data_IF_556288474979
#
_entry.id   IF_556288474979
#
_cell.length_a   1.000
_cell.length_b   1.000
_cell.length_c   1.000
_cell.angle_alpha   90.00
_cell.angle_beta   90.00
_cell.angle_gamma   90.00
#
_symmetry.space_group_name_H-M   'P 1'
#
loop_
_entity.id
_entity.type
_entity.pdbx_description
1 polymer ?
#
# COMPACT_ATOMS: atom_id res chain seq x y z
N UNK A 1 -12.02 -21.73 7.51
CA UNK A 1 -12.49 -21.92 6.54
C UNK A 1 -13.37 -20.49 6.54
N UNK A 2 -12.75 -19.51 5.30
CA UNK A 2 -12.72 -18.40 4.86
C UNK A 2 -13.37 -18.66 4.35
N UNK A 3 -15.07 -18.64 3.86
CA UNK A 3 -15.84 -18.94 2.25
C UNK A 3 -15.59 -17.62 1.75
N UNK A 4 -14.94 -17.49 0.66
CA UNK A 4 -14.95 -16.55 -0.29
C UNK A 4 -16.35 -15.79 -0.30
N UNK A 5 -17.49 -16.18 -0.55
CA UNK A 5 -18.71 -15.33 0.24
C UNK A 5 -18.97 -13.96 1.01
N UNK A 6 -17.96 -13.74 2.03
CA UNK A 6 -17.78 -12.80 3.05
C UNK A 6 -17.24 -11.19 2.12
N UNK A 7 -16.88 -11.53 0.91
CA UNK A 7 -16.12 -10.40 0.16
C UNK A 7 -17.68 -9.38 -0.57
N UNK A 8 -19.35 -9.19 0.45
CA UNK A 8 -19.90 -8.88 0.15
C UNK A 8 -20.57 -7.58 1.18
N UNK A 9 -19.25 -6.79 1.10
CA UNK A 9 -19.59 -6.06 1.94
C UNK A 9 -18.85 -4.51 1.34
N UNK A 10 -19.88 -3.90 0.74
CA UNK A 10 -19.44 -2.59 0.23
C UNK A 10 -18.58 -2.32 -1.27
N UNK A 11 -18.94 -2.11 -2.26
CA UNK A 11 -18.65 -2.25 -3.58
C UNK A 11 -17.89 -3.38 -4.02
N UNK A 12 -18.54 -3.81 -4.95
CA UNK A 12 -17.72 -4.99 -6.07
C UNK A 12 -16.49 -4.77 -6.07
N UNK A 13 -15.48 -5.03 -5.86
CA UNK A 13 -13.93 -5.48 -7.17
C UNK A 13 -14.22 -5.33 -8.60
N UNK A 14 -15.31 -5.41 -9.05
CA UNK A 14 -15.41 -5.62 -10.47
C UNK A 14 -16.18 -3.91 -10.82
N UNK A 15 -16.51 -3.19 -10.06
CA UNK A 15 -16.49 -1.58 -10.35
C UNK A 15 -15.60 -0.64 -10.19
N UNK A 16 -14.40 -1.46 -9.66
CA UNK A 16 -12.77 -0.75 -9.53
C UNK A 16 -11.90 -0.92 -10.84
N UNK A 17 -12.34 -1.43 -11.91
CA UNK A 17 -11.49 -2.09 -12.96
C UNK A 17 -10.02 -3.01 -12.20
N UNK A 18 -10.30 -3.38 -10.98
CA UNK A 18 -9.34 -4.44 -10.39
C UNK A 18 -9.66 -5.86 -10.61
N UNK A 19 -10.89 -6.41 -11.89
CA UNK A 19 -10.66 -7.71 -12.16
C UNK A 19 -9.43 -8.25 -12.20
N UNK A 20 -8.38 -7.58 -13.35
CA UNK A 20 -7.25 -7.94 -13.44
C UNK A 20 -6.66 -9.19 -12.11
N UNK A 21 -6.39 -7.78 -10.94
CA UNK A 21 -5.72 -8.05 -9.69
C UNK A 21 -6.47 -9.46 -8.85
N UNK A 22 -7.60 -9.04 -9.34
CA UNK A 22 -8.51 -10.75 -8.82
C UNK A 22 -8.48 -11.52 -9.10
N UNK A 23 -7.96 -11.75 -10.54
CA UNK A 23 -7.90 -13.22 -11.58
C UNK A 23 -6.68 -13.41 -11.17
N UNK A 24 -5.71 -12.67 -11.15
CA UNK A 24 -3.97 -13.09 -10.89
C UNK A 24 -4.43 -13.84 -9.66
N UNK A 25 -4.99 -12.94 -8.46
CA UNK A 25 -4.77 -13.45 -7.19
C UNK A 25 -5.64 -15.32 -7.02
N UNK A 26 -7.24 -15.40 -7.48
CA UNK A 26 -7.61 -15.86 -7.71
C UNK A 26 -6.56 -17.25 -8.30
N UNK A 27 -5.68 -17.29 -9.26
CA UNK A 27 -4.50 -18.07 -10.02
C UNK A 27 -3.43 -18.32 -9.29
N UNK A 28 -3.18 -17.78 -8.08
CA UNK A 28 -2.17 -17.71 -7.23
C UNK A 28 -2.66 -18.96 -5.80
N UNK A 29 -3.83 -18.22 -5.42
CA UNK A 29 -4.77 -19.36 -4.69
C UNK A 29 -4.65 -20.65 -5.28
N UNK A 30 -5.16 -20.91 -6.27
CA UNK A 30 -5.44 -21.97 -6.70
C UNK A 30 -3.99 -22.71 -7.11
N UNK A 31 -2.89 -21.94 -7.17
CA UNK A 31 -1.49 -23.24 -7.43
C UNK A 31 -1.03 -23.02 -5.93
N UNK A 32 -0.80 -22.45 -4.88
CA UNK A 32 -0.64 -22.31 -3.69
C UNK A 32 -1.02 -22.74 -2.40
N UNK A 33 -2.32 -22.10 -2.64
CA UNK A 33 -3.50 -22.13 -0.91
C UNK A 33 -3.93 -21.31 -0.72
N UNK A 34 -4.62 -20.99 0.62
CA UNK A 34 -5.17 -19.81 1.01
C UNK A 34 -3.68 -19.20 1.83
N UNK A 35 -4.01 -17.65 1.72
CA UNK A 35 -3.21 -17.20 2.39
C UNK A 35 -3.60 -16.15 3.48
N UNK A 36 -4.47 -17.13 4.41
CA UNK A 36 -4.63 -16.82 5.84
C UNK A 36 -3.65 -17.18 6.45
N UNK A 37 -2.49 -17.58 6.57
CA UNK A 37 -1.52 -17.74 7.48
C UNK A 37 -0.04 -16.67 7.16
N UNK A 38 -0.56 -15.90 6.09
CA UNK A 38 0.55 -15.41 6.23
C UNK A 38 0.67 -14.10 6.72
N UNK A 39 2.30 -13.50 7.57
CA UNK A 39 2.46 -12.96 8.79
C UNK A 39 2.58 -11.31 8.39
N UNK A 40 1.83 -10.40 9.00
CA UNK A 40 1.74 -8.92 8.93
C UNK A 40 3.37 -8.45 8.78
N UNK A 41 3.73 -7.10 7.96
CA UNK A 41 4.73 -7.02 8.35
C UNK A 41 5.69 -7.47 7.00
N UNK A 42 5.41 -8.02 6.26
CA UNK A 42 6.42 -8.90 5.10
C UNK A 42 6.45 -7.92 4.33
N UNK A 43 8.00 -8.07 3.53
CA UNK A 43 8.79 -7.52 2.76
C UNK A 43 9.05 -8.23 1.61
N UNK A 44 9.11 -7.55 0.22
CA UNK A 44 9.67 -7.85 -0.91
C UNK A 44 10.37 -6.74 -1.12
N UNK A 45 11.85 -7.37 -1.92
CA UNK A 45 12.66 -6.05 -3.20
C UNK A 45 12.72 -6.39 -3.97
N UNK A 46 12.78 -5.25 -5.46
CA UNK A 46 12.41 -5.70 -6.72
C UNK A 46 13.66 -4.07 -7.12
N UNK A 47 13.84 -4.65 -8.19
CA UNK A 47 14.99 -3.33 -9.21
C UNK A 47 13.89 -2.62 -9.45
N UNK A 48 14.35 -0.95 -9.22
CA UNK A 48 14.06 0.13 -10.19
C UNK A 48 13.99 -0.24 -11.17
N UNK A 49 12.94 0.50 -11.62
CA UNK A 49 12.37 1.18 -13.36
C UNK A 49 11.80 2.24 -13.88
N UNK A 50 12.82 3.11 -13.66
CA UNK A 50 12.48 4.51 -14.10
C UNK A 50 11.31 4.66 -15.48
N UNK A 51 11.61 3.32 -16.08
CA UNK A 51 10.88 3.62 -17.31
C UNK A 51 9.39 3.44 -17.47
N UNK A 52 9.36 2.71 -16.23
CA UNK A 52 8.24 1.75 -15.98
C UNK A 52 7.39 2.60 -14.74
N UNK A 53 8.10 3.75 -14.41
CA UNK A 53 7.36 4.71 -13.28
C UNK A 53 7.77 4.51 -12.19
N UNK A 54 8.91 2.89 -12.21
CA UNK A 54 9.59 1.90 -10.94
C UNK A 54 10.63 2.98 -10.30
N UNK A 55 10.06 4.04 -9.76
CA UNK A 55 11.17 5.07 -8.97
C UNK A 55 11.91 4.84 -7.78
N UNK A 56 13.25 4.63 -7.33
CA UNK A 56 13.78 4.16 -6.13
C UNK A 56 12.82 4.93 -4.66
N UNK A 57 12.41 3.73 -3.80
CA UNK A 57 11.07 4.22 -2.77
C UNK A 57 10.49 2.69 -2.21
N UNK A 58 9.67 3.23 -1.57
CA UNK A 58 9.09 1.81 -1.39
C UNK A 58 7.24 1.88 -1.10
N UNK A 59 6.54 0.94 -1.69
CA UNK A 59 5.27 0.97 -1.64
C UNK A 59 4.64 0.30 -0.36
N UNK A 60 4.05 1.30 0.66
CA UNK A 60 3.20 0.24 1.75
C UNK A 60 1.95 0.13 1.74
N UNK A 61 1.42 -1.18 2.44
CA UNK A 61 -0.02 -1.37 2.49
C UNK A 61 -0.18 -1.30 3.96
N UNK A 62 -1.06 -0.51 4.68
CA UNK A 62 -1.48 -0.37 5.54
C UNK A 62 -2.98 -0.96 6.10
N UNK A 63 -3.35 -1.30 6.86
CA UNK A 63 -4.50 -1.37 7.09
C UNK A 63 -4.97 -0.07 8.60
N UNK A 64 -6.35 0.51 8.82
CA UNK A 64 -6.69 1.12 9.27
C UNK A 64 -7.33 0.19 10.58
N UNK A 65 -7.02 0.61 12.04
CA UNK A 65 -6.98 0.16 13.14
C UNK A 65 -8.95 0.64 13.53
N UNK A 66 -8.97 1.62 13.40
CA UNK A 66 -10.72 2.60 13.42
C UNK A 66 -11.61 2.43 12.87
N UNK A 67 -12.66 1.03 13.09
CA UNK A 67 -13.55 0.81 11.96
C UNK A 67 -14.74 1.55 12.19
N UNK A 68 -14.81 3.17 12.92
CA UNK A 68 -15.57 4.08 12.89
C UNK A 68 -15.25 5.10 11.92
N UNK A 69 -13.82 5.11 11.67
CA UNK A 69 -13.49 6.21 10.23
C UNK A 69 -14.27 5.76 8.89
N UNK A 70 -15.52 6.27 8.42
CA UNK A 70 -16.13 6.25 7.59
C UNK A 70 -15.88 6.93 6.24
N UNK A 71 -14.88 6.94 5.20
CA UNK A 71 -13.92 7.78 4.73
C UNK A 71 -15.28 7.58 3.29
N UNK A 72 -16.62 8.07 3.63
CA UNK A 72 -17.54 8.44 2.77
C UNK A 72 -17.50 8.00 1.20
N UNK A 73 -16.99 6.36 0.85
CA UNK A 73 -16.19 5.54 -0.22
C UNK A 73 -15.15 6.28 -1.26
N UNK A 74 -14.29 7.34 -0.68
CA UNK A 74 -13.13 7.99 -1.33
C UNK A 74 -12.39 6.85 -1.41
N UNK A 75 -11.74 6.22 -0.47
CA UNK A 75 -10.79 5.08 -0.26
C UNK A 75 -11.69 3.79 -0.42
N UNK A 76 -11.53 3.28 -1.86
CA UNK A 76 -12.41 1.88 -2.07
C UNK A 76 -12.21 0.80 -1.46
N UNK A 77 -10.53 0.84 -1.36
CA UNK A 77 -10.52 -0.56 -0.15
C UNK A 77 -10.15 -0.34 1.43
N UNK A 78 -11.20 0.25 1.92
CA UNK A 78 -10.84 0.24 2.88
C UNK A 78 -11.08 -0.69 3.80
N UNK A 79 -10.77 -1.46 4.83
CA UNK A 79 -9.77 -0.32 5.62
C UNK A 79 -8.68 -0.50 5.25
N UNK A 80 -7.88 -0.68 3.85
CA UNK A 80 -6.63 -1.13 3.00
C UNK A 80 -6.06 0.26 2.93
N UNK A 81 -4.78 0.49 2.46
CA UNK A 81 -4.46 2.27 2.39
C UNK A 81 -3.41 1.60 1.60
N UNK A 82 -2.93 2.07 0.01
CA UNK A 82 -1.34 1.65 -0.29
C UNK A 82 -0.69 3.37 -0.54
N UNK A 83 0.31 3.61 -0.52
CA UNK A 83 1.13 4.44 -0.47
C UNK A 83 2.42 4.46 -0.91
N UNK A 84 2.84 5.09 -2.08
CA UNK A 84 4.53 4.76 -3.02
C UNK A 84 5.16 6.21 -2.49
N UNK A 85 5.81 6.08 -1.71
CA UNK A 85 6.60 7.20 -1.50
C UNK A 85 8.35 7.13 -1.74
N UNK A 86 9.09 7.98 -2.34
CA UNK A 86 10.47 7.99 -3.23
C UNK A 86 11.37 7.86 -1.61
N UNK A 87 12.39 7.20 -2.15
CA UNK A 87 13.73 7.67 -1.19
C UNK A 87 13.67 8.86 -0.76
N UNK A 88 13.28 10.33 -1.13
CA UNK A 88 13.34 11.52 -0.57
C UNK A 88 12.30 11.81 0.30
N UNK A 89 11.14 10.68 0.70
CA UNK A 89 10.06 10.81 1.43
C UNK A 89 8.88 11.52 0.85
N UNK A 90 9.53 12.41 -0.64
CA UNK A 90 7.97 12.31 -1.59
C UNK A 90 7.27 11.28 -1.85
N UNK A 91 5.69 11.88 -1.75
CA UNK A 91 4.73 10.61 -2.17
C UNK A 91 4.55 10.74 -4.03
N UNK A 92 5.09 9.66 -4.25
CA UNK A 92 4.70 9.23 -5.72
C UNK A 92 3.71 8.84 -6.10
N UNK A 93 2.64 8.32 -5.26
CA UNK A 93 1.20 7.67 -5.44
C UNK A 93 0.73 7.35 -3.94
N UNK A 94 -0.67 8.64 -3.72
CA UNK A 94 -1.22 8.44 -2.79
C UNK A 94 -2.52 7.43 -2.91
N UNK A 95 -2.91 7.05 -1.45
CA UNK A 95 -4.16 6.19 -1.68
C UNK A 95 -5.38 6.44 -2.41
N UNK A 96 -5.57 7.29 -2.80
CA UNK A 96 -6.60 7.60 -3.71
C UNK A 96 -6.33 6.66 -5.03
N UNK A 97 -5.38 7.11 -5.75
CA UNK A 97 -4.90 6.42 -6.68
C UNK A 97 -4.37 4.81 -7.01
N UNK A 98 -5.69 3.96 -6.35
CA UNK A 98 -5.34 2.45 -5.56
C UNK A 98 -5.15 1.47 -7.11
N UNK A 99 -5.62 1.89 -8.59
CA UNK A 99 -5.66 1.03 -9.38
C UNK A 99 -3.89 0.84 -9.87
N UNK A 100 -3.60 2.61 -9.55
CA UNK A 100 -1.97 2.63 -10.00
C UNK A 100 -0.93 2.51 -9.14
N UNK A 101 -1.12 2.27 -7.91
CA UNK A 101 -0.44 1.54 -7.14
C UNK A 101 -0.58 0.18 -7.42
N UNK A 102 -1.26 -0.63 -7.89
CA UNK A 102 -1.56 -2.18 -7.89
C UNK A 102 -1.13 -2.56 -9.23
N UNK A 103 -1.16 -1.33 -10.39
CA UNK A 103 -0.40 -1.88 -11.56
C UNK A 103 1.13 -2.05 -11.67
N UNK A 104 1.80 -1.02 -10.89
CA UNK A 104 3.01 -0.44 -10.14
C UNK A 104 3.56 -2.11 -9.69
N UNK A 105 3.28 -2.38 -8.51
CA UNK A 105 3.82 -3.25 -7.99
C UNK A 105 3.46 -5.14 -9.04
N UNK A 106 2.45 -4.76 -9.23
CA UNK A 106 2.23 -6.11 -10.81
C UNK A 106 3.40 -6.13 -11.64
N UNK A 107 3.65 -4.81 -12.30
CA UNK A 107 4.50 -4.79 -13.05
C UNK A 107 5.81 -5.29 -12.65
N UNK A 108 6.22 -4.55 -11.07
CA UNK A 108 7.50 -5.00 -10.75
C UNK A 108 7.40 -6.56 -10.19
N UNK A 109 6.54 -7.19 -9.81
CA UNK A 109 6.63 -8.53 -9.31
C UNK A 109 6.36 -9.34 -10.65
N UNK A 110 4.76 -8.94 -11.14
CA UNK A 110 4.31 -10.84 -12.27
C UNK A 110 5.17 -11.09 -12.96
N UNK A 111 5.31 -12.79 -13.00
CA UNK A 111 6.39 -12.98 -13.32
C UNK A 111 7.43 -13.53 -12.96
N UNK A 112 8.12 -12.88 -11.72
CA UNK A 112 9.02 -13.32 -11.21
C UNK A 112 8.51 -14.43 -9.90
N UNK A 113 9.55 -15.92 -9.84
CA UNK A 113 9.13 -16.93 -8.89
C UNK A 113 10.33 -17.14 -7.91
N UNK A 114 11.32 -15.90 -8.31
CA UNK A 114 12.45 -16.16 -7.12
C UNK A 114 13.01 -14.89 -6.88
N UNK A 115 13.35 -14.39 -5.78
CA UNK A 115 14.02 -13.13 -5.43
C UNK A 115 14.89 -12.89 -6.48
N UNK A 116 15.29 -11.40 -6.34
CA UNK A 116 16.18 -10.90 -7.15
C UNK A 116 17.66 -10.77 -6.82
N UNK A 117 18.38 -11.77 -6.86
CA UNK A 117 19.65 -11.50 -5.92
C UNK A 117 20.63 -10.11 -6.22
N UNK A 118 20.68 -9.25 -7.47
CA UNK A 118 21.11 -8.67 -7.88
C UNK A 118 20.64 -6.61 -6.36
N UNK A 119 19.24 -6.88 -5.84
CA UNK A 119 18.79 -6.27 -5.34
C UNK A 119 18.64 -6.48 -3.77
N UNK A 120 18.64 -8.17 -3.20
CA UNK A 120 18.32 -8.47 -2.45
C UNK A 120 19.52 -8.09 -1.50
N UNK A 121 20.95 -8.29 -1.79
CA UNK A 121 21.87 -8.46 -0.96
C UNK A 121 22.31 -6.86 -0.85
N UNK A 122 22.50 -6.09 -1.73
CA UNK A 122 22.71 -4.77 -1.33
C UNK A 122 21.72 -4.05 -0.63
N UNK A 123 20.45 -4.09 -0.47
CA UNK A 123 19.26 -3.68 0.49
C UNK A 123 19.37 -4.58 1.76
N UNK A 124 20.33 -5.99 1.95
CA UNK A 124 20.48 -6.38 3.46
C UNK A 124 21.22 -6.13 3.70
N UNK A 125 22.56 -5.79 2.87
CA UNK A 125 24.02 -5.06 3.41
C UNK A 125 23.42 -3.56 3.79
N UNK A 126 22.72 -3.06 3.66
CA UNK A 126 22.20 -1.40 4.02
C UNK A 126 21.29 -1.54 4.81
N UNK A 127 20.65 -2.59 5.12
CA UNK A 127 19.74 -2.28 6.12
C UNK A 127 20.20 -3.44 7.48
N UNK A 128 21.47 -3.87 7.88
CA UNK A 128 22.04 -4.50 8.35
C UNK A 128 21.03 -6.14 8.51
N UNK A 129 20.53 -6.43 7.24
CA UNK A 129 19.95 -7.88 7.47
C UNK A 129 18.13 -7.05 8.10
N UNK A 130 17.68 -5.96 7.62
CA UNK A 130 16.47 -5.80 8.74
C UNK A 130 16.81 -5.01 10.04
N UNK A 131 17.86 -5.10 10.52
CA UNK A 131 18.15 -4.79 11.83
C UNK A 131 18.07 -2.83 11.78
N UNK A 132 19.00 -2.45 11.20
CA UNK A 132 18.30 -0.87 10.87
C UNK A 132 17.51 -0.81 9.60
N UNK A 133 16.45 -0.37 9.65
CA UNK A 133 14.88 -0.12 9.10
C UNK A 133 15.16 1.65 9.26
N UNK A 134 15.65 2.52 9.94
CA UNK A 134 15.18 3.63 10.41
C UNK A 134 14.86 4.43 9.41
N UNK A 135 15.92 4.15 7.86
CA UNK A 135 15.44 5.33 6.48
C UNK A 135 14.05 4.72 6.46
N UNK A 136 13.92 3.59 6.30
CA UNK A 136 12.11 2.77 6.10
C UNK A 136 11.29 3.18 7.10
N UNK A 137 11.39 3.59 8.12
CA UNK A 137 10.34 3.96 8.92
C UNK A 137 10.15 5.08 9.03
N UNK A 138 11.55 6.29 8.42
CA UNK A 138 11.39 7.60 8.42
C UNK A 138 10.21 8.46 7.13
N UNK A 139 10.14 6.80 5.95
CA UNK A 139 9.59 6.96 4.91
C UNK A 139 8.25 6.63 4.84
N UNK A 140 7.95 5.72 6.08
CA UNK A 140 6.63 4.80 6.68
C UNK A 140 5.71 6.15 7.40
N UNK A 141 6.52 7.02 8.15
CA UNK A 141 5.84 7.90 8.99
C UNK A 141 5.68 9.00 7.82
N UNK A 142 6.16 9.13 7.00
CA UNK A 142 5.79 9.70 5.73
C UNK A 142 4.54 9.55 4.74
N UNK A 143 4.38 8.35 4.55
CA UNK A 143 3.20 7.73 3.85
C UNK A 143 1.82 7.84 5.21
N UNK A 144 1.79 7.94 6.22
CA UNK A 144 0.88 8.13 7.07
C UNK A 144 0.49 9.25 6.87
N UNK A 145 1.48 10.56 7.26
CA UNK A 145 1.51 11.81 7.13
C UNK A 145 0.38 12.32 5.96
N UNK A 146 1.09 11.96 4.80
CA UNK A 146 -0.20 11.57 3.21
C UNK A 146 -1.16 11.43 3.52
N UNK A 147 -1.50 10.23 4.08
CA UNK A 147 -2.34 9.80 4.31
C UNK A 147 -3.67 11.12 5.46
N UNK A 148 -2.96 11.56 5.82
CA UNK A 148 -4.05 12.10 7.26
C UNK A 148 -3.91 13.55 6.19
N UNK A 149 -2.95 14.33 6.06
CA UNK A 149 -3.10 15.49 5.59
C UNK A 149 -3.87 15.36 4.19
N UNK A 150 -4.10 14.68 2.97
CA UNK A 150 -5.57 14.32 2.16
C UNK A 150 -6.76 14.22 3.18
N UNK A 151 -6.68 13.65 4.05
CA UNK A 151 -7.66 13.05 4.66
C UNK A 151 -8.05 15.14 5.50
N UNK A 152 -7.77 15.29 5.46
CA UNK A 152 -7.84 16.85 6.31
C UNK A 152 -8.00 17.81 5.00
N UNK A 153 -7.40 17.53 3.93
CA UNK A 153 -7.60 18.64 2.59
C UNK A 153 -9.28 18.02 2.22
N UNK A 154 -9.49 16.95 2.12
CA UNK A 154 -11.31 16.28 1.86
C UNK A 154 -11.99 16.76 2.71
N UNK A 155 -12.23 16.79 4.17
CA UNK A 155 -12.58 17.31 4.78
C UNK A 155 -12.97 19.02 4.92
N UNK A 156 -12.09 19.33 4.75
CA UNK A 156 -12.32 21.10 4.24
C UNK A 156 -13.01 21.41 3.41
N UNK A 157 -12.90 20.67 2.27
CA UNK A 157 -13.77 21.11 0.91
C UNK A 157 -14.94 20.15 1.14
N UNK A 158 -15.22 19.28 1.60
CA UNK A 158 -16.77 18.68 2.42
C UNK A 158 -16.90 19.96 3.02
N UNK A 159 -16.82 20.77 3.95
CA UNK A 159 -17.18 21.71 4.95
C UNK A 159 -17.30 23.16 4.05
N UNK A 160 -17.19 23.36 3.03
CA UNK A 160 -17.45 24.38 2.13
C UNK A 160 -18.32 23.84 0.66
N UNK A 161 -18.79 22.69 0.25
CA UNK A 161 -19.33 22.17 -1.26
C UNK A 161 -20.68 22.37 -0.11
N UNK A 162 -21.37 22.51 1.10
CA UNK A 162 -22.79 22.87 0.82
C UNK A 162 -23.71 21.27 1.16
N UNK A 163 -23.24 20.14 1.28
CA UNK A 163 -23.75 18.70 1.09
C UNK A 163 -23.95 18.54 2.88
N UNK A 164 -23.48 17.20 3.19
CA UNK A 164 -23.55 16.45 4.20
C UNK A 164 -22.34 16.19 4.53
N UNK A 165 -21.36 17.12 5.66
CA UNK A 165 -20.05 17.25 6.26
C UNK A 165 -19.66 16.23 6.67
N UNK A 166 -18.17 15.59 6.42
CA UNK A 166 -17.91 14.62 6.84
C UNK A 166 -16.55 14.92 8.25
N UNK A 167 -16.51 16.46 8.05
CA UNK A 167 -15.48 17.07 9.09
C UNK A 167 -15.24 16.51 10.22
N UNK A 168 -15.86 16.23 10.56
CA UNK A 168 -15.58 15.64 12.06
C UNK A 168 -15.41 14.23 12.65
N UNK A 169 -15.67 13.15 11.77
CA UNK A 169 -16.17 11.60 11.56
C UNK A 169 -14.44 10.84 11.27
N UNK A 170 -13.87 10.72 12.81
CA UNK A 170 -12.97 9.74 12.83
C UNK A 170 -11.36 10.45 12.60
N UNK A 171 -11.04 11.29 13.74
CA UNK A 171 -9.45 11.47 13.63
C UNK A 171 -8.48 10.58 13.13
N UNK A 172 -7.94 10.21 12.36
CA UNK A 172 -6.78 9.05 12.50
C UNK A 172 -5.52 10.64 12.58
N UNK A 173 -4.90 9.98 13.96
CA UNK A 173 -3.79 10.51 14.28
C UNK A 173 -2.68 10.67 14.55
N UNK A 174 -2.57 9.32 13.56
CA UNK A 174 -0.96 8.90 13.44
C UNK A 174 -0.78 7.64 13.12
N UNK A 175 0.44 7.19 13.76
CA UNK A 175 0.89 5.73 12.90
C UNK A 175 0.02 4.53 14.29
N UNK A 176 -0.33 4.89 15.23
CA UNK A 176 -0.59 3.97 15.75
C UNK A 176 -2.20 3.43 15.71
N UNK A 177 -3.01 4.45 14.45
CA UNK A 177 -3.84 3.88 13.90
C UNK A 177 -4.19 2.83 12.67
N UNK A 178 -2.53 2.88 12.16
CA UNK A 178 -2.59 1.52 11.71
C UNK A 178 -1.47 0.59 12.05
N UNK A 179 -2.10 -0.54 10.92
CA UNK A 179 -1.14 -1.78 10.81
C UNK A 179 -0.42 -1.69 9.70
N UNK A 180 1.01 -2.28 9.29
CA UNK A 180 1.68 -2.64 8.73
C UNK A 180 1.14 -4.02 8.31
N UNK A 181 0.38 -4.22 6.99
CA UNK A 181 0.32 -5.24 6.83
C UNK A 181 1.92 -6.67 5.63
N UNK A 182 1.85 -4.95 4.97
CA UNK A 182 3.08 -5.89 4.17
C UNK A 182 3.99 -4.55 3.45
N UNK A 183 5.07 -4.38 2.83
CA UNK A 183 5.45 -3.32 1.59
C UNK A 183 6.74 -4.13 0.73
N UNK A 184 6.63 -2.84 -0.57
CA UNK A 184 7.57 -3.81 -1.66
C UNK A 184 8.19 -2.24 -1.17
N UNK A 185 9.76 -2.69 -1.37
CA UNK A 185 10.97 -1.96 -1.69
C UNK A 185 11.36 -1.66 -3.43
N UNK A 186 11.46 -0.60 -3.48
CA UNK A 186 11.83 -0.66 -4.95
C UNK A 186 13.03 -0.04 -4.89
N UNK A 187 14.06 -1.12 -5.66
CA UNK A 187 15.69 -1.07 -4.61
C UNK A 187 16.52 -0.47 -6.42
N UNK A 188 17.34 0.93 -5.83
CA UNK A 188 18.47 0.86 -7.26
C UNK A 188 19.61 0.39 -6.49
N UNK A 189 20.50 -0.52 -7.04
CA UNK A 189 21.75 -0.67 -6.09
C UNK A 189 23.09 0.67 -6.54
N UNK A 190 22.43 1.88 -7.38
CA UNK A 190 23.60 2.67 -7.66
C UNK A 190 23.45 3.65 -6.70
N UNK A 191 22.35 3.89 -6.45
CA UNK A 191 21.73 4.87 -5.25
C UNK A 191 21.50 4.46 -3.71
N UNK A 192 22.23 3.03 -3.12
CA UNK A 192 22.21 2.99 -1.93
C UNK A 192 23.62 2.77 -1.34
#
# INVERSE_FOLDING_TARGET
VIEMEDLKTGVSITDLGLNDFRMDLLAYVKETGDLANVPNGMHSVVPADVEKGLHPGVIFTLRNLDSNVNIGGHNRLHPYYLVYVSNTGDVVVDHTEVKRLLDLARAACKGRKKHVEEVCKPFNDATDDGRDMKFYSDLLDAAIGSIIDRKEESDMDSLFSGGPTTALEGEIKGLDDFELIAFLVIYDPQQG
#
